data_IF_791209415508
#
_entry.id   IF_791209415508
#
_cell.length_a   1.000
_cell.length_b   1.000
_cell.length_c   1.000
_cell.angle_alpha   90.00
_cell.angle_beta   90.00
_cell.angle_gamma   90.00
#
_symmetry.space_group_name_H-M   'P 1'
#
loop_
_entity.id
_entity.type
_entity.pdbx_description
1 polymer ?
#
# COMPACT_ATOMS: atom_id res chain seq x y z
N UNK A 1 -0.56 -23.36 -23.29
CA UNK A 1 -1.55 -24.28 -22.83
C UNK A 1 -2.28 -23.98 -21.52
N UNK A 2 -3.70 -24.23 -21.69
CA UNK A 2 -4.99 -23.93 -20.50
C UNK A 2 -4.55 -24.77 -19.76
N UNK A 3 -4.43 -24.14 -18.47
CA UNK A 3 -4.53 -25.32 -17.54
C UNK A 3 -6.14 -25.44 -16.75
N UNK A 4 -6.83 -26.81 -17.19
CA UNK A 4 -8.19 -26.55 -16.42
C UNK A 4 -7.96 -27.03 -14.65
N UNK A 5 -8.78 -25.87 -14.33
CA UNK A 5 -8.61 -26.13 -12.79
C UNK A 5 -9.58 -27.07 -11.90
N UNK A 6 -10.05 -27.77 -12.77
CA UNK A 6 -11.41 -28.22 -12.14
C UNK A 6 -10.82 -29.62 -11.67
N UNK A 7 -9.78 -30.49 -11.41
CA UNK A 7 -9.76 -31.74 -10.75
C UNK A 7 -8.86 -31.78 -10.00
N UNK A 8 -8.96 -30.84 -8.79
CA UNK A 8 -7.94 -30.99 -7.60
C UNK A 8 -8.97 -30.48 -6.24
N UNK A 9 -9.64 -31.25 -5.84
CA UNK A 9 -10.07 -31.66 -4.66
C UNK A 9 -9.34 -32.32 -4.11
N UNK A 10 -8.19 -31.97 -3.13
CA UNK A 10 -7.50 -32.10 -1.98
C UNK A 10 -7.99 -31.79 -0.64
N UNK A 11 -8.06 -33.01 0.41
CA UNK A 11 -8.35 -32.38 1.74
C UNK A 11 -7.03 -31.78 2.31
N UNK A 12 -6.93 -30.21 2.48
CA UNK A 12 -6.03 -29.80 2.85
C UNK A 12 -6.37 -28.63 4.45
N UNK A 13 -5.35 -29.62 5.11
CA UNK A 13 -5.11 -29.10 6.19
C UNK A 13 -5.30 -27.40 6.44
N UNK A 14 -5.24 -26.65 7.52
CA UNK A 14 -5.15 -25.23 7.49
C UNK A 14 -3.75 -24.52 7.17
N UNK A 15 -2.26 -25.35 6.87
CA UNK A 15 -1.18 -24.88 6.71
C UNK A 15 -1.15 -24.66 5.17
N UNK A 16 -1.83 -26.14 4.32
CA UNK A 16 -2.09 -26.19 2.69
C UNK A 16 -3.40 -24.83 2.03
N UNK A 17 -4.29 -24.71 3.23
CA UNK A 17 -5.56 -23.56 2.92
C UNK A 17 -4.53 -22.17 2.53
N UNK A 18 -3.48 -22.00 3.79
CA UNK A 18 -2.62 -20.86 3.48
C UNK A 18 -1.62 -20.84 2.27
N UNK A 19 -1.15 -21.86 1.36
CA UNK A 19 -0.81 -21.81 0.33
C UNK A 19 -1.49 -21.34 -0.94
N UNK A 20 -2.17 -21.99 -0.94
CA UNK A 20 -3.67 -22.15 -1.69
C UNK A 20 -3.91 -20.31 -2.26
N UNK A 21 -4.20 -20.06 -0.90
CA UNK A 21 -4.80 -18.28 -0.88
C UNK A 21 -3.39 -17.76 -1.48
N UNK A 22 -1.83 -18.03 -1.05
CA UNK A 22 -1.01 -17.44 -1.43
C UNK A 22 -0.98 -17.64 -3.23
N UNK A 23 -1.34 -18.28 -3.75
CA UNK A 23 -0.86 -18.78 -4.95
C UNK A 23 -2.01 -17.92 -5.65
N UNK A 24 -3.22 -17.96 -5.52
CA UNK A 24 -4.76 -17.24 -6.21
C UNK A 24 -4.23 -15.56 -6.14
N UNK A 25 -3.98 -14.60 -5.32
CA UNK A 25 -3.38 -13.44 -4.77
C UNK A 25 -1.83 -12.91 -5.72
N UNK A 26 -0.62 -14.51 -5.26
CA UNK A 26 0.39 -13.49 -5.26
C UNK A 26 1.34 -12.80 -4.66
N UNK A 27 0.55 -12.74 -3.41
CA UNK A 27 0.79 -11.55 -2.18
C UNK A 27 2.41 -12.76 -1.59
N UNK A 28 3.31 -12.55 -1.35
CA UNK A 28 4.30 -13.26 -0.42
C UNK A 28 4.15 -12.14 0.89
N UNK A 29 3.41 -12.64 1.33
CA UNK A 29 2.80 -12.06 2.84
C UNK A 29 4.35 -12.30 3.69
N UNK A 30 5.17 -11.91 3.80
CA UNK A 30 6.59 -12.46 4.50
C UNK A 30 6.47 -11.44 5.85
N UNK A 31 5.49 -12.39 6.62
CA UNK A 31 5.40 -12.37 8.40
C UNK A 31 6.39 -13.04 9.11
N UNK A 32 7.54 -12.41 9.19
CA UNK A 32 8.16 -13.55 10.64
C UNK A 32 7.51 -13.04 12.18
N UNK A 33 6.50 -12.19 12.35
CA UNK A 33 5.41 -12.19 13.35
C UNK A 33 4.53 -12.64 13.27
N UNK A 34 3.89 -13.91 14.11
CA UNK A 34 3.10 -14.51 14.58
C UNK A 34 2.04 -13.61 14.84
N UNK A 35 0.97 -13.15 13.93
CA UNK A 35 -0.37 -12.26 13.91
C UNK A 35 -1.81 -13.25 14.24
N UNK A 36 -2.49 -12.91 15.41
CA UNK A 36 -3.48 -13.63 15.95
C UNK A 36 -4.60 -12.44 15.12
N UNK A 37 -5.69 -13.38 14.78
CA UNK A 37 -7.61 -12.94 14.46
C UNK A 37 -7.71 -11.61 15.56
N UNK A 38 -7.12 -11.38 16.53
CA UNK A 38 -7.61 -10.40 17.66
C UNK A 38 -6.64 -9.32 17.93
N UNK A 39 -5.73 -9.54 17.17
CA UNK A 39 -4.66 -7.72 17.13
C UNK A 39 -5.22 -6.93 15.91
N UNK A 40 -4.89 -5.33 16.61
CA UNK A 40 -5.55 -4.17 15.97
C UNK A 40 -4.42 -4.70 15.01
N UNK A 41 -4.91 -4.12 13.65
CA UNK A 41 -4.17 -4.21 12.70
C UNK A 41 -4.64 -2.69 12.06
N UNK A 42 -3.70 -2.51 11.26
CA UNK A 42 -3.50 -0.69 10.22
C UNK A 42 -2.16 -0.73 9.58
N UNK A 43 -2.54 -0.02 8.55
CA UNK A 43 -1.78 0.01 7.44
C UNK A 43 -1.33 1.75 7.20
N UNK A 44 -0.82 1.44 7.31
CA UNK A 44 0.56 2.92 7.37
C UNK A 44 0.93 3.07 5.03
N UNK A 45 0.32 3.93 4.80
CA UNK A 45 0.44 4.32 3.60
C UNK A 45 0.83 5.40 2.65
N UNK A 46 2.00 5.72 1.89
CA UNK A 46 2.31 7.13 1.35
C UNK A 46 2.85 6.96 0.06
N UNK A 47 1.77 8.08 -0.29
CA UNK A 47 2.09 9.02 -1.70
C UNK A 47 3.16 9.25 -2.29
N UNK A 48 2.85 9.69 -3.21
CA UNK A 48 3.61 10.44 -4.22
C UNK A 48 5.09 10.50 -4.09
N UNK A 49 5.94 9.71 -3.37
CA UNK A 49 7.04 8.91 -3.26
C UNK A 49 7.35 8.47 -5.28
N UNK A 50 9.02 8.10 -5.30
CA UNK A 50 10.12 8.32 -4.09
C UNK A 50 10.68 9.65 -4.32
N UNK A 51 11.18 9.84 -3.00
CA UNK A 51 12.40 11.37 -2.94
C UNK A 51 12.87 11.02 -1.79
N UNK A 52 13.77 12.37 -1.75
CA UNK A 52 15.20 12.21 -0.72
C UNK A 52 15.01 12.18 0.92
N UNK A 53 13.32 12.83 1.18
CA UNK A 53 12.50 11.76 2.49
C UNK A 53 11.67 10.96 2.82
N UNK A 54 11.78 9.93 1.38
CA UNK A 54 11.76 8.53 1.27
C UNK A 54 12.63 7.51 1.99
N UNK A 55 13.73 8.16 2.06
CA UNK A 55 14.80 7.38 2.67
C UNK A 55 14.95 7.83 4.07
N UNK A 56 14.24 8.83 4.56
CA UNK A 56 14.00 9.14 6.18
C UNK A 56 13.07 8.07 7.06
N UNK A 57 11.90 8.16 6.00
CA UNK A 57 10.63 7.67 6.41
C UNK A 57 10.98 6.38 6.93
N UNK A 58 11.96 5.18 5.24
CA UNK A 58 12.34 3.88 5.56
C UNK A 58 12.87 3.94 6.72
N UNK A 59 14.00 5.21 6.94
CA UNK A 59 14.91 4.96 8.05
C UNK A 59 14.04 4.69 9.94
N UNK A 60 13.11 5.49 10.16
CA UNK A 60 12.08 5.79 11.07
C UNK A 60 11.22 3.88 10.81
N UNK A 61 10.43 3.28 9.78
CA UNK A 61 10.05 2.20 9.97
C UNK A 61 11.06 0.97 10.15
N UNK A 62 11.94 1.10 9.59
CA UNK A 62 13.44 0.54 10.16
C UNK A 62 13.57 0.21 11.72
N UNK A 63 13.90 1.41 12.17
CA UNK A 63 14.01 1.46 13.50
C UNK A 63 12.80 0.74 14.46
N UNK A 64 11.86 0.99 14.33
CA UNK A 64 10.54 0.29 14.80
C UNK A 64 10.30 -1.13 13.90
N UNK A 65 10.84 -1.61 13.11
CA UNK A 65 10.76 -2.89 12.55
C UNK A 65 9.38 -3.26 11.65
N UNK A 66 8.78 -2.10 11.16
CA UNK A 66 6.88 -1.53 10.72
C UNK A 66 6.84 -1.89 9.41
N UNK A 67 6.12 -2.56 8.55
CA UNK A 67 5.85 -2.35 7.31
C UNK A 67 4.97 -1.29 6.81
N UNK A 68 4.89 -1.06 5.68
CA UNK A 68 4.22 0.24 5.30
C UNK A 68 3.60 -0.32 3.54
N UNK A 69 2.72 0.48 2.83
CA UNK A 69 2.37 0.54 1.16
C UNK A 69 3.34 1.78 0.76
N UNK A 70 3.80 1.93 0.15
CA UNK A 70 4.03 2.92 -1.05
C UNK A 70 3.40 2.78 -2.41
N UNK A 71 2.39 4.00 -3.03
CA UNK A 71 1.85 4.06 -3.94
C UNK A 71 2.89 5.50 -4.22
N UNK A 72 3.72 4.45 -5.39
CA UNK A 72 4.84 5.46 -5.71
C UNK A 72 4.13 6.68 -7.71
N UNK A 73 4.65 6.92 -7.38
CA UNK A 73 4.79 7.85 -8.79
C UNK A 73 5.82 7.42 -9.73
N UNK A 74 5.21 6.79 -10.96
CA UNK A 74 6.28 6.45 -12.04
C UNK A 74 7.21 7.48 -12.60
N UNK A 75 6.94 8.53 -12.13
CA UNK A 75 8.15 9.59 -13.14
C UNK A 75 8.91 9.75 -11.77
N UNK A 76 8.63 9.90 -10.50
CA UNK A 76 9.10 9.92 -9.26
C UNK A 76 10.59 8.29 -9.28
N UNK A 77 9.54 7.15 -9.08
CA UNK A 77 10.17 5.84 -9.26
C UNK A 77 11.34 5.74 -10.76
N UNK A 78 11.08 5.99 -11.28
CA UNK A 78 12.12 6.32 -12.75
C UNK A 78 13.30 7.22 -12.22
N UNK A 79 13.45 8.32 -11.31
CA UNK A 79 14.00 9.72 -11.46
C UNK A 79 14.88 8.48 -9.88
N UNK A 80 14.52 7.80 -9.23
CA UNK A 80 14.79 7.56 -7.73
C UNK A 80 14.89 6.03 -7.89
N UNK A 81 15.43 5.07 -8.75
CA UNK A 81 15.47 3.62 -8.72
C UNK A 81 16.14 3.43 -7.36
N UNK A 82 17.28 3.57 -6.95
CA UNK A 82 17.56 3.18 -5.85
C UNK A 82 17.09 2.99 -4.88
N UNK A 83 15.89 4.11 -4.48
CA UNK A 83 15.23 4.24 -3.31
C UNK A 83 14.00 3.57 -3.59
N UNK A 84 13.18 3.57 -4.50
CA UNK A 84 12.53 2.55 -5.03
C UNK A 84 12.90 1.05 -4.54
N UNK A 85 14.15 0.76 -5.03
CA UNK A 85 14.91 -0.90 -4.75
C UNK A 85 14.92 -0.84 -3.30
N UNK A 86 15.24 0.04 -2.19
CA UNK A 86 15.34 0.05 -0.95
C UNK A 86 14.17 -0.12 -0.24
N UNK A 87 12.62 0.83 -0.84
CA UNK A 87 11.22 0.39 -0.08
C UNK A 87 11.06 -1.17 -0.33
N UNK A 88 11.38 -1.46 -1.57
CA UNK A 88 10.99 -3.00 -1.98
C UNK A 88 11.71 -4.27 -1.35
N UNK A 89 13.38 -4.12 -1.34
CA UNK A 89 14.22 -4.65 -0.71
C UNK A 89 13.80 -4.96 0.97
N UNK A 90 13.20 -3.78 1.69
CA UNK A 90 12.81 -3.79 2.95
C UNK A 90 11.50 -4.03 3.34
N UNK A 91 10.76 -4.83 2.78
CA UNK A 91 9.59 -5.65 2.42
C UNK A 91 8.56 -4.68 2.64
N UNK A 92 8.25 -3.40 2.15
CA UNK A 92 7.36 -2.70 1.87
C UNK A 92 6.33 -3.19 0.19
N UNK A 93 5.44 -2.86 0.53
CA UNK A 93 4.26 -3.40 -0.73
C UNK A 93 4.63 -2.07 -1.16
N UNK A 94 4.86 -2.25 -2.85
CA UNK A 94 4.75 -1.24 -3.82
C UNK A 94 3.33 -0.82 -4.64
N UNK A 95 2.85 0.19 -4.61
CA UNK A 95 1.42 0.06 -5.21
C UNK A 95 1.76 1.20 -6.86
N UNK A 96 0.74 1.16 -7.58
CA UNK A 96 0.40 2.06 -8.66
C UNK A 96 0.11 3.69 -8.31
N UNK A 97 1.10 4.76 -8.23
CA UNK A 97 0.18 6.18 -7.74
C UNK A 97 -0.14 6.64 -9.57
N UNK A 98 -0.44 6.53 -10.41
CA UNK A 98 0.04 6.95 -11.72
C UNK A 98 1.81 7.27 -12.23
N UNK A 99 1.68 7.64 -13.69
CA UNK A 99 2.94 8.34 -13.74
C UNK A 99 2.98 9.76 -13.51
N UNK A 100 2.26 10.63 -13.52
CA UNK A 100 2.42 12.15 -13.98
C UNK A 100 1.52 12.97 -12.50
N UNK A 101 0.84 12.24 -11.97
CA UNK A 101 0.16 12.35 -10.88
C UNK A 101 -1.31 13.24 -11.72
N UNK A 102 -1.73 12.62 -12.55
CA UNK A 102 -2.88 13.45 -13.62
C UNK A 102 -4.84 12.86 -12.84
N UNK A 103 -5.34 14.03 -12.82
CA UNK A 103 -7.00 13.72 -12.00
C UNK A 103 -7.07 12.79 -13.53
N UNK A 104 -7.28 11.50 -13.54
CA UNK A 104 -7.37 10.39 -14.37
C UNK A 104 -8.96 10.50 -15.03
N UNK A 105 -9.84 11.27 -14.26
CA UNK A 105 -11.58 11.37 -14.56
C UNK A 105 -11.47 12.00 -15.58
N UNK A 106 -10.81 12.94 -16.02
CA UNK A 106 -10.35 14.51 -16.96
C UNK A 106 -9.82 13.78 -18.35
N UNK A 107 -9.38 12.48 -18.23
CA UNK A 107 -8.76 11.96 -19.58
C UNK A 107 -9.09 11.22 -19.78
N UNK A 108 -9.14 10.67 -21.43
CA UNK A 108 -9.24 9.64 -22.65
C UNK A 108 -8.72 8.76 -21.92
N UNK A 109 -8.77 7.07 -22.01
CA UNK A 109 -9.00 6.02 -21.64
C UNK A 109 -7.48 5.45 -22.17
N UNK A 110 -7.03 5.77 -23.03
CA UNK A 110 -5.19 5.53 -23.91
C UNK A 110 -4.74 6.74 -22.33
N UNK A 111 -4.69 7.87 -21.93
CA UNK A 111 -3.95 8.55 -21.15
C UNK A 111 -4.01 8.01 -19.70
N UNK A 112 -5.51 7.58 -19.77
CA UNK A 112 -5.41 6.32 -18.15
C UNK A 112 -4.59 5.50 -18.48
N UNK A 113 -4.77 4.84 -19.39
CA UNK A 113 -3.43 3.75 -19.06
C UNK A 113 -2.49 3.44 -19.13
N UNK A 114 -1.74 4.70 -20.09
CA UNK A 114 -0.92 5.08 -20.47
C UNK A 114 0.23 5.66 -18.69
N UNK A 115 -0.87 6.31 -18.04
CA UNK A 115 -0.39 6.65 -17.44
C UNK A 115 -0.25 5.65 -15.98
N UNK A 116 -1.21 4.52 -16.08
CA UNK A 116 -0.74 3.48 -15.19
C UNK A 116 0.00 2.62 -15.65
N UNK A 117 0.17 1.82 -17.02
CA UNK A 117 1.13 0.78 -17.39
C UNK A 117 3.10 1.61 -17.24
N UNK A 118 3.15 2.75 -17.62
CA UNK A 118 4.23 3.60 -17.52
C UNK A 118 4.79 2.99 -16.03
N UNK A 119 4.07 3.72 -15.31
CA UNK A 119 4.32 3.34 -13.43
C UNK A 119 4.51 1.93 -13.40
N UNK A 120 3.63 1.12 -13.94
CA UNK A 120 3.86 -0.45 -13.69
C UNK A 120 5.16 -0.74 -13.99
N UNK A 121 5.44 -0.68 -15.73
CA UNK A 121 6.20 -0.89 -16.42
C UNK A 121 7.75 -0.38 -15.23
N UNK A 122 7.55 0.39 -14.61
CA UNK A 122 9.15 1.02 -14.15
C UNK A 122 9.06 0.13 -12.79
N UNK A 123 8.36 0.23 -11.93
CA UNK A 123 7.92 -0.60 -10.91
C UNK A 123 8.58 -1.53 -10.93
N UNK A 124 8.26 -2.70 -12.26
CA UNK A 124 8.64 -3.78 -12.87
C UNK A 124 9.99 -4.21 -13.27
N UNK A 125 10.57 -3.28 -13.82
CA UNK A 125 12.02 -2.49 -13.98
C UNK A 125 12.95 -2.65 -13.11
N UNK A 126 12.41 -2.35 -11.64
CA UNK A 126 13.38 -1.91 -10.39
C UNK A 126 13.42 -3.42 -9.26
N UNK A 127 12.09 -3.55 -9.25
CA UNK A 127 11.50 -4.90 -8.68
C UNK A 127 11.07 -6.21 -8.92
N UNK A 128 11.07 -6.73 -10.09
CA UNK A 128 10.85 -7.69 -10.75
C UNK A 128 9.35 -8.20 -10.91
N UNK A 129 8.96 -7.16 -10.14
CA UNK A 129 7.15 -7.61 -9.86
C UNK A 129 6.36 -6.67 -10.24
N UNK A 130 5.15 -7.02 -11.33
CA UNK A 130 4.41 -5.96 -11.22
C UNK A 130 2.81 -5.42 -10.06
N UNK A 131 3.01 -4.33 -10.28
CA UNK A 131 2.06 -3.59 -9.25
C UNK A 131 0.81 -4.38 -8.95
N UNK A 132 0.18 -4.57 -8.02
CA UNK A 132 -1.45 -5.25 -7.66
C UNK A 132 -2.32 -4.26 -7.34
N UNK A 133 -1.87 -3.34 -7.06
CA UNK A 133 -2.55 -2.36 -6.10
C UNK A 133 -2.82 -0.88 -6.93
N UNK A 134 -3.85 -0.06 -7.12
CA UNK A 134 -3.70 1.11 -7.58
C UNK A 134 -4.34 2.28 -6.30
N UNK A 135 -4.05 3.32 -6.42
CA UNK A 135 -4.31 4.21 -5.87
C UNK A 135 -4.30 5.35 -6.86
N UNK A 136 -5.82 5.88 -7.31
CA UNK A 136 -5.79 6.80 -8.28
C UNK A 136 -5.25 8.60 -7.59
N UNK A 137 -4.67 9.50 -8.32
CA UNK A 137 -4.29 10.75 -7.70
C UNK A 137 -5.31 11.00 -7.42
N UNK A 138 -5.75 12.26 -6.55
CA UNK A 138 -5.96 12.88 -5.92
C UNK A 138 -7.32 11.90 -5.15
N UNK A 139 -7.14 10.11 -5.16
CA UNK A 139 -8.08 9.59 -4.49
C UNK A 139 -9.23 9.51 -5.31
N UNK A 140 -9.37 10.11 -6.61
CA UNK A 140 -10.74 10.32 -7.70
C UNK A 140 -10.73 9.21 -8.46
N UNK A 141 -11.59 8.72 -8.98
CA UNK A 141 -12.06 7.44 -9.71
C UNK A 141 -13.42 7.44 -10.52
N UNK A 142 -13.61 6.91 -11.40
CA UNK A 142 -14.94 6.69 -11.94
C UNK A 142 -14.87 4.87 -12.21
N UNK A 143 -16.09 4.79 -13.20
CA UNK A 143 -16.42 3.29 -13.70
C UNK A 143 -15.10 2.77 -14.29
N UNK A 144 -14.10 4.17 -15.23
CA UNK A 144 -13.67 4.08 -16.71
C UNK A 144 -12.06 3.62 -16.00
N UNK A 145 -11.44 4.55 -15.24
CA UNK A 145 -10.38 4.33 -14.21
C UNK A 145 -10.40 2.92 -13.22
N UNK A 146 -11.53 2.52 -12.86
CA UNK A 146 -11.92 1.12 -12.33
C UNK A 146 -11.64 0.11 -13.28
N UNK A 147 -12.05 0.37 -14.43
CA UNK A 147 -12.25 -0.69 -16.02
C UNK A 147 -10.71 -0.75 -16.09
N UNK A 148 -9.86 0.14 -16.27
CA UNK A 148 -8.48 0.31 -17.02
C UNK A 148 -7.69 0.23 -16.16
N UNK A 149 -7.63 0.33 -14.72
CA UNK A 149 -6.44 0.14 -13.85
C UNK A 149 -7.07 -1.51 -13.59
N UNK A 150 -7.83 -2.19 -13.76
CA UNK A 150 -7.96 -3.82 -13.20
C UNK A 150 -7.06 -4.16 -12.43
N UNK A 151 -7.07 -3.61 -11.30
CA UNK A 151 -6.66 -3.60 -9.99
C UNK A 151 -7.35 -3.35 -9.26
N UNK A 152 -7.53 -3.42 -7.45
CA UNK A 152 -7.94 -3.14 -6.26
C UNK A 152 -7.79 -1.69 -6.03
N UNK A 153 -8.67 -0.96 -6.35
CA UNK A 153 -8.52 0.23 -5.95
C UNK A 153 -8.47 0.87 -4.38
N UNK A 154 -7.19 1.43 -3.59
CA UNK A 154 -7.11 1.59 -2.57
C UNK A 154 -6.76 3.17 -2.01
N UNK A 155 -8.16 3.28 -1.22
CA UNK A 155 -8.26 4.62 -0.78
C UNK A 155 -7.64 4.79 0.80
N UNK A 156 -8.63 5.68 1.56
CA UNK A 156 -8.21 5.61 3.24
C UNK A 156 -8.98 6.09 3.87
N UNK A 157 -9.05 6.00 4.76
CA UNK A 157 -10.09 6.34 6.41
C UNK A 157 -9.62 7.43 7.10
N UNK A 158 -8.40 7.97 7.26
CA UNK A 158 -7.98 8.56 7.66
C UNK A 158 -7.04 9.27 7.16
N UNK A 159 -6.88 10.68 6.80
CA UNK A 159 -6.11 11.60 6.23
C UNK A 159 -5.76 12.21 6.75
N UNK A 160 -3.81 12.26 7.08
CA UNK A 160 -2.97 12.69 8.33
C UNK A 160 -2.95 14.55 7.65
N UNK A 161 -3.50 15.19 6.62
CA UNK A 161 -3.58 16.28 6.24
C UNK A 161 -2.17 16.95 6.45
N UNK A 162 -0.92 16.28 6.09
CA UNK A 162 0.21 16.24 6.37
C UNK A 162 0.93 17.11 4.88
N UNK A 163 0.04 16.97 3.86
CA UNK A 163 0.35 17.70 2.46
C UNK A 163 -0.30 19.26 2.77
N UNK A 164 -0.80 19.49 3.73
CA UNK A 164 -1.18 20.77 4.28
C UNK A 164 -0.54 21.38 4.82
N UNK A 165 -0.97 20.98 6.41
CA UNK A 165 0.22 21.44 7.42
C UNK A 165 1.81 21.73 7.90
N UNK A 166 2.40 20.25 7.49
CA UNK A 166 3.75 20.47 7.51
C UNK A 166 4.32 19.85 8.52
N UNK A 167 3.20 20.00 9.90
CA UNK A 167 3.24 19.66 11.09
C UNK A 167 3.71 18.29 12.15
N UNK A 168 4.56 17.99 12.09
CA UNK A 168 4.72 16.33 12.88
C UNK A 168 3.73 16.56 14.08
N UNK A 169 3.95 16.97 14.84
CA UNK A 169 2.93 16.90 16.03
C UNK A 169 1.82 16.89 15.95
N UNK A 170 1.51 18.12 14.49
CA UNK A 170 -0.72 17.86 14.01
C UNK A 170 -0.71 16.61 13.60
N UNK A 171 0.06 16.00 12.30
CA UNK A 171 0.04 14.67 11.58
C UNK A 171 0.02 13.78 12.62
N UNK A 172 0.55 13.75 13.73
CA UNK A 172 0.71 12.32 14.81
C UNK A 172 -0.80 12.45 15.71
N UNK A 173 -1.15 13.78 16.19
CA UNK A 173 -2.60 13.80 16.63
C UNK A 173 -3.40 13.35 15.61
N UNK A 174 -3.81 13.56 14.63
CA UNK A 174 -4.94 13.40 13.95
C UNK A 174 -5.51 11.70 13.51
N UNK A 175 -3.88 11.06 13.92
CA UNK A 175 -3.74 9.55 13.61
C UNK A 175 -4.01 8.92 15.09
N UNK A 176 -3.37 9.52 16.10
CA UNK A 176 -3.59 9.13 17.53
C UNK A 176 -5.01 8.99 17.91
N UNK A 177 -5.83 10.42 17.55
CA UNK A 177 -7.06 10.52 18.06
C UNK A 177 -8.18 9.48 17.60
N UNK A 178 -7.57 8.75 16.30
CA UNK A 178 -8.35 8.62 15.58
C UNK A 178 -8.62 7.17 15.08
N UNK A 179 -7.67 6.70 15.09
CA UNK A 179 -7.46 4.89 14.12
C UNK A 179 -7.97 4.21 15.22
N UNK A 180 -8.72 3.05 14.21
CA UNK A 180 -9.23 1.66 14.44
C UNK A 180 -9.29 0.90 14.16
N UNK A 181 -9.00 -0.67 14.52
CA UNK A 181 -8.70 -1.49 13.78
C UNK A 181 -9.07 -1.47 12.25
N UNK A 182 -8.64 -2.39 11.48
CA UNK A 182 -8.77 -1.87 10.00
C UNK A 182 -8.79 -1.22 8.86
N UNK A 183 -7.88 0.79 9.80
CA UNK A 183 -7.44 1.73 9.20
C UNK A 183 -6.48 1.66 7.89
N UNK A 184 -6.74 2.06 7.13
CA UNK A 184 -5.74 2.59 6.01
C UNK A 184 -5.57 3.96 6.18
N UNK A 185 -4.34 4.48 6.59
CA UNK A 185 -3.59 5.93 6.99
C UNK A 185 -3.56 6.49 5.47
N UNK A 186 -3.57 7.43 4.96
CA UNK A 186 -3.15 8.77 3.96
C UNK A 186 -1.84 9.56 4.82
N UNK A 187 -0.61 9.45 3.85
CA UNK A 187 0.60 10.18 4.12
C UNK A 187 1.54 10.21 2.59
N UNK A 188 2.11 10.94 3.08
CA UNK A 188 2.93 11.38 1.93
C UNK A 188 4.45 11.29 2.17
N UNK A 189 5.60 10.67 1.81
CA UNK A 189 6.96 10.20 2.43
C UNK A 189 7.57 11.63 1.81
N UNK A 190 6.74 12.51 0.61
CA UNK A 190 7.88 13.25 0.04
C UNK A 190 8.18 14.62 1.44
N UNK A 191 7.47 14.64 2.12
CA UNK A 191 7.92 15.40 3.41
C UNK A 191 8.40 15.01 4.47
N UNK A 192 9.34 16.05 5.13
CA UNK A 192 10.53 15.59 6.33
C UNK A 192 9.21 15.55 7.62
N UNK A 193 8.26 16.28 7.46
CA UNK A 193 7.17 16.62 8.69
C UNK A 193 6.64 15.25 8.98
N UNK A 194 6.35 14.23 7.68
CA UNK A 194 5.49 13.52 7.68
C UNK A 194 6.99 12.34 8.40
N UNK A 195 7.96 11.84 7.88
CA UNK A 195 9.16 10.98 8.93
C UNK A 195 9.22 11.31 10.61
N UNK A 196 9.34 12.79 10.45
CA UNK A 196 8.99 13.11 11.62
C UNK A 196 7.81 12.47 13.12
N UNK A 197 6.85 12.85 12.16
CA UNK A 197 5.32 12.54 13.02
C UNK A 197 5.54 10.79 13.08
N UNK A 198 6.61 10.48 12.68
CA UNK A 198 6.43 8.39 12.61
C UNK A 198 7.03 7.95 13.88
N UNK A 199 7.95 9.12 14.01
CA UNK A 199 8.89 8.86 15.48
C UNK A 199 8.03 8.74 17.07
N UNK A 200 6.57 9.31 16.47
CA UNK A 200 5.41 9.76 17.81
C UNK A 200 4.22 8.73 17.78
N UNK A 201 4.09 8.72 16.22
CA UNK A 201 2.96 7.73 16.08
C UNK A 201 3.14 5.93 16.17
N UNK A 202 4.22 5.76 15.67
CA UNK A 202 4.40 4.30 15.85
C UNK A 202 4.71 3.52 17.08
N UNK A 203 5.57 4.38 18.24
CA UNK A 203 5.66 3.56 19.42
C UNK A 203 4.52 3.79 20.20
N UNK A 204 3.66 5.49 19.99
CA UNK A 204 1.82 5.37 20.89
C UNK A 204 1.49 4.18 20.23
N UNK A 205 0.99 3.80 19.05
CA UNK A 205 0.14 3.16 18.79
C UNK A 205 0.81 1.17 18.86
N UNK A 206 1.84 1.30 18.82
CA UNK A 206 2.30 -0.17 19.49
C UNK A 206 2.11 -0.25 20.82
N UNK A 207 2.22 0.40 21.51
CA UNK A 207 2.08 0.85 23.22
C UNK A 207 0.16 0.26 23.49
N UNK A 208 -0.68 0.84 22.23
CA UNK A 208 -2.15 0.66 22.70
C UNK A 208 -2.17 -0.58 21.87
N UNK A 209 -1.22 -1.66 21.63
CA UNK A 209 -1.75 -3.12 21.01
C UNK A 209 -1.54 -2.50 19.30
N UNK A 210 -1.91 -1.41 18.41
CA UNK A 210 -1.53 -2.11 17.24
C UNK A 210 -0.42 -2.64 16.35
N UNK A 211 -0.73 -3.29 15.82
CA UNK A 211 0.48 -3.83 14.38
C UNK A 211 0.25 -3.46 13.29
N UNK A 212 1.34 -2.79 12.72
CA UNK A 212 1.58 -2.31 11.53
C UNK A 212 1.53 -3.37 10.35
N UNK A 213 1.17 -3.31 9.35
CA UNK A 213 0.65 -3.95 8.29
C UNK A 213 0.82 -3.74 7.08
N UNK A 214 1.19 -4.05 5.73
CA UNK A 214 1.20 -4.26 4.44
C UNK A 214 -0.32 -3.80 4.14
N UNK A 215 -0.89 -3.51 3.06
CA UNK A 215 -2.41 -3.45 2.79
C UNK A 215 -2.47 -5.26 2.46
N UNK A 216 -1.97 -5.70 1.59
CA UNK A 216 -2.09 -7.32 1.47
C UNK A 216 -2.51 -7.98 2.72
N UNK A 217 -1.14 -7.40 3.61
CA UNK A 217 -1.55 -8.06 4.85
C UNK A 217 -2.09 -7.75 5.82
N UNK A 218 -2.95 -6.73 5.83
CA UNK A 218 -3.90 -6.09 6.04
C UNK A 218 -5.49 -6.88 6.03
N UNK A 219 -5.93 -6.88 4.90
CA UNK A 219 -6.66 -7.48 3.94
C UNK A 219 -6.65 -9.27 4.39
N UNK A 220 -5.52 -9.74 4.37
CA UNK A 220 -5.42 -11.06 4.31
C UNK A 220 -5.83 -11.40 6.00
N UNK A 221 -5.27 -10.48 6.78
CA UNK A 221 -5.65 -10.96 8.07
C UNK A 221 -7.29 -10.58 8.26
N UNK A 222 -7.66 -9.98 8.35
CA UNK A 222 -9.29 -9.61 8.13
C UNK A 222 -9.94 -10.61 7.38
N UNK A 223 -9.16 -11.36 6.67
CA UNK A 223 -10.14 -11.99 5.68
C UNK A 223 -11.12 -11.64 4.81
N UNK A 224 -10.44 -10.78 4.13
CA UNK A 224 -11.09 -9.66 3.29
C UNK A 224 -10.38 -9.66 1.30
N UNK A 225 -10.89 -10.65 0.86
CA UNK A 225 -10.80 -10.25 -0.59
C UNK A 225 -10.47 -9.10 -1.47
N UNK A 226 -9.36 -9.01 -1.62
CA UNK A 226 -9.15 -7.77 -2.72
C UNK A 226 -9.40 -7.75 -3.93
N UNK A 227 -10.50 -7.49 -4.83
CA UNK A 227 -11.30 -7.80 -5.92
C UNK A 227 -10.61 -6.44 -7.05
N UNK A 228 -10.42 -7.27 -8.43
CA UNK A 228 -9.93 -6.26 -9.44
C UNK A 228 -11.03 -5.18 -9.31
N UNK A 229 -11.04 -3.91 -9.69
CA UNK A 229 -11.85 -2.49 -9.87
C UNK A 229 -12.83 -2.43 -8.67
N UNK A 230 -12.84 -2.98 -7.71
CA UNK A 230 -13.38 -2.43 -6.12
C UNK A 230 -12.30 -1.58 -5.53
N UNK A 231 -13.05 -1.16 -4.15
CA UNK A 231 -12.59 0.35 -3.85
C UNK A 231 -12.73 -0.03 -2.40
N UNK A 232 -11.57 -0.01 -1.92
CA UNK A 232 -11.24 0.12 -0.12
C UNK A 232 -10.78 1.02 -0.04
N UNK A 233 -11.07 1.86 1.32
CA UNK A 233 -10.67 2.83 2.48
C UNK A 233 -10.06 2.29 4.12
N UNK A 234 -10.76 1.12 4.10
CA UNK A 234 -10.64 0.46 5.34
C UNK A 234 -10.48 -1.31 5.40
N UNK A 235 -10.43 -1.91 6.45
CA UNK A 235 -10.50 -3.65 7.10
C UNK A 235 -10.86 -4.15 7.24
N UNK A 236 -12.50 -3.52 7.60
CA UNK A 236 -13.49 -4.05 8.56
C UNK A 236 -14.60 -4.59 7.99
#
# INVERSE_FOLDING_TARGET
YSYDLDSFMIDLDSSTISMVYTEVFNYDIITNKKINNSDKLIALTFDDGPNYNTGKVLDVLAKYNVKATFFVLGSKAKDNKKILKREYDSGMEIGNHTFNHLLLTKYKENVIKDEIDKTSSVIFEVTGRYPKLLRPSYGVYNNIVKKIGNMPIIIWDIDTLDWKYHNSKRIASRVINKVKDGDIILMHDIYSATANSLNIIIPELQNRGYTFVTIPELFYYKEITLEKGMVYGYAR
#
